data_IF_806198794424
#
_entry.id   IF_806198794424
#
_cell.length_a   1.000
_cell.length_b   1.000
_cell.length_c   1.000
_cell.angle_alpha   90.00
_cell.angle_beta   90.00
_cell.angle_gamma   90.00
#
_symmetry.space_group_name_H-M   'P 1'
#
loop_
_entity.id
_entity.type
_entity.pdbx_description
1 polymer ?
#
# COMPACT_ATOMS: atom_id res chain seq x y z
N UNK A 1 3.73 -25.20 -13.27
CA UNK A 1 2.65 -25.91 -12.50
C UNK A 1 2.52 -25.30 -11.55
N UNK A 2 1.05 -25.23 -11.00
CA UNK A 2 0.55 -24.72 -9.63
C UNK A 2 1.27 -25.57 -8.27
N UNK A 3 1.65 -24.95 -7.72
CA UNK A 3 1.85 -25.88 -6.55
C UNK A 3 0.77 -26.63 -5.46
N UNK A 4 -0.25 -25.64 -5.78
CA UNK A 4 -1.96 -26.08 -4.65
C UNK A 4 -2.08 -26.84 -5.56
N UNK A 5 -1.44 -28.32 -6.88
CA UNK A 5 -2.21 -28.69 -7.29
C UNK A 5 -1.14 -30.00 -6.44
N UNK A 6 0.06 -30.17 -6.42
CA UNK A 6 0.81 -30.86 -5.78
C UNK A 6 0.65 -31.19 -4.51
N UNK A 7 0.11 -30.29 -4.02
CA UNK A 7 0.09 -30.25 -2.07
C UNK A 7 -1.60 -31.10 -2.25
N UNK A 8 -2.48 -30.79 -2.82
CA UNK A 8 -3.84 -31.33 -2.55
C UNK A 8 -3.82 -32.81 -3.59
N UNK A 9 -3.38 -32.87 -4.22
CA UNK A 9 -3.39 -33.95 -5.66
C UNK A 9 -2.20 -34.93 -5.81
N UNK A 10 -1.79 -35.05 -5.01
CA UNK A 10 0.03 -35.65 -5.47
C UNK A 10 -0.15 -36.61 -6.19
N UNK A 11 -1.25 -37.84 -5.90
CA UNK A 11 -1.20 -38.90 -6.86
C UNK A 11 -1.84 -38.72 -7.96
N UNK A 12 -2.60 -37.80 -8.14
CA UNK A 12 -4.00 -37.74 -9.39
C UNK A 12 -3.13 -37.27 -11.00
N UNK A 13 -3.23 -38.39 -12.27
CA UNK A 13 -2.75 -38.23 -13.04
C UNK A 13 -2.91 -36.58 -13.52
N UNK A 14 -1.57 -36.01 -14.67
CA UNK A 14 -1.68 -35.25 -15.01
C UNK A 14 -2.92 -34.49 -15.89
N UNK A 15 -3.29 -35.32 -17.08
CA UNK A 15 -4.19 -35.58 -18.04
C UNK A 15 -5.54 -35.36 -17.87
N UNK A 16 -5.77 -35.68 -16.55
CA UNK A 16 -7.11 -35.18 -15.96
C UNK A 16 -7.64 -33.84 -15.13
N UNK A 17 -6.68 -32.91 -15.40
CA UNK A 17 -6.41 -31.70 -14.94
C UNK A 17 -6.54 -30.90 -16.16
N UNK A 18 -7.46 -29.43 -16.42
CA UNK A 18 -7.19 -28.87 -17.31
C UNK A 18 -7.37 -27.49 -16.31
N UNK A 19 -6.04 -26.51 -16.68
CA UNK A 19 -6.10 -25.13 -15.80
C UNK A 19 -6.69 -24.00 -16.91
N UNK A 20 -7.41 -23.31 -16.28
CA UNK A 20 -7.44 -22.15 -17.52
C UNK A 20 -7.32 -20.96 -16.61
N UNK A 21 -6.46 -20.51 -16.99
CA UNK A 21 -6.22 -18.88 -16.39
C UNK A 21 -6.79 -17.73 -17.26
N UNK A 22 -8.13 -17.28 -16.83
CA UNK A 22 -8.75 -16.36 -17.34
C UNK A 22 -7.70 -15.25 -16.94
N UNK A 23 -6.85 -14.51 -18.11
CA UNK A 23 -6.23 -12.86 -17.40
C UNK A 23 -7.08 -12.48 -17.04
N UNK A 24 -6.77 -11.90 -15.84
CA UNK A 24 -7.58 -10.42 -15.15
C UNK A 24 -7.27 -9.44 -16.51
N UNK A 25 -8.28 -9.48 -17.33
CA UNK A 25 -8.42 -8.29 -18.32
C UNK A 25 -9.07 -7.01 -17.75
N UNK A 26 -8.21 -6.39 -17.09
CA UNK A 26 -8.27 -5.03 -16.37
C UNK A 26 -7.91 -3.97 -17.36
N UNK A 27 -9.42 -2.94 -18.17
CA UNK A 27 -8.68 -1.79 -19.03
C UNK A 27 -8.25 -1.11 -18.31
N UNK A 28 -6.71 -0.60 -19.61
CA UNK A 28 -5.78 0.18 -19.02
C UNK A 28 -6.71 1.81 -18.21
N UNK A 29 -8.32 1.58 -18.72
CA UNK A 29 -8.77 3.38 -18.14
C UNK A 29 -9.43 2.62 -16.59
N UNK A 30 -9.30 1.51 -16.17
CA UNK A 30 -9.25 1.07 -15.09
C UNK A 30 -8.45 0.75 -13.86
N UNK A 31 -7.50 0.86 -14.42
CA UNK A 31 -6.25 1.38 -13.51
C UNK A 31 -4.86 2.18 -13.91
N UNK A 32 -5.19 3.21 -12.61
CA UNK A 32 -3.96 4.30 -12.65
C UNK A 32 -2.91 4.06 -11.78
N UNK A 33 -1.86 3.79 -12.08
CA UNK A 33 -0.21 3.95 -11.33
C UNK A 33 0.12 5.50 -11.66
N UNK A 34 0.51 5.73 -10.43
CA UNK A 34 1.25 7.19 -10.07
C UNK A 34 2.08 7.01 -9.07
N UNK A 35 3.87 7.53 -9.72
CA UNK A 35 4.45 7.47 -8.45
C UNK A 35 4.86 8.84 -7.92
N UNK A 36 4.85 8.73 -6.75
CA UNK A 36 4.62 10.04 -6.18
C UNK A 36 6.36 9.53 -5.37
N UNK A 37 7.44 10.48 -6.35
CA UNK A 37 8.84 10.81 -5.59
C UNK A 37 8.78 11.96 -4.73
N UNK A 38 8.01 13.09 -4.78
CA UNK A 38 8.07 14.30 -3.96
C UNK A 38 6.32 14.58 -3.48
N UNK A 39 6.91 15.24 -2.44
CA UNK A 39 5.57 15.66 -1.88
C UNK A 39 4.87 17.19 -2.80
N UNK A 40 4.19 16.82 -3.15
CA UNK A 40 2.87 18.05 -3.86
C UNK A 40 3.13 19.23 -3.39
N UNK A 41 2.89 19.68 -2.01
CA UNK A 41 3.36 21.00 -1.48
C UNK A 41 4.33 21.34 -0.79
N UNK A 42 5.08 20.79 -0.67
CA UNK A 42 6.57 21.12 -0.12
C UNK A 42 8.16 20.38 -1.26
N UNK A 43 7.50 19.97 -1.96
CA UNK A 43 8.70 19.71 -2.92
C UNK A 43 9.51 18.81 -2.19
N UNK A 44 9.74 17.99 -0.75
CA UNK A 44 10.35 17.46 -0.12
C UNK A 44 10.18 15.99 -1.03
N UNK A 45 11.81 15.68 -1.21
CA UNK A 45 11.97 14.10 -1.65
C UNK A 45 11.44 13.16 -0.80
N UNK A 46 10.62 11.80 -1.04
CA UNK A 46 9.89 10.93 -0.33
C UNK A 46 11.01 9.81 0.01
N UNK A 47 11.71 10.03 1.26
CA UNK A 47 12.71 8.95 1.16
C UNK A 47 12.70 8.53 2.69
N UNK A 48 12.61 7.06 2.84
CA UNK A 48 11.59 6.44 4.13
C UNK A 48 13.08 5.19 4.36
N UNK A 49 14.22 6.52 4.71
CA UNK A 49 15.11 5.80 6.14
C UNK A 49 15.09 5.04 7.16
N UNK A 50 15.77 4.16 8.19
CA UNK A 50 14.96 3.73 9.02
C UNK A 50 15.17 5.59 10.38
N UNK A 51 16.43 6.24 10.05
CA UNK A 51 16.83 7.51 10.49
C UNK A 51 15.35 7.95 10.91
N UNK A 52 15.19 8.50 9.42
CA UNK A 52 13.61 9.62 9.35
C UNK A 52 12.58 8.90 9.68
N UNK A 53 12.03 7.67 10.53
CA UNK A 53 10.93 7.43 10.62
C UNK A 53 10.63 8.87 11.57
N UNK A 54 10.77 9.47 12.56
CA UNK A 54 10.29 9.96 13.51
C UNK A 54 9.84 11.98 12.94
N UNK A 55 10.33 11.97 11.75
CA UNK A 55 10.30 13.33 10.96
C UNK A 55 8.51 13.05 11.06
N UNK A 56 8.36 14.43 11.69
CA UNK A 56 6.64 14.30 11.29
C UNK A 56 6.71 15.58 10.47
N UNK A 57 7.51 16.15 9.70
CA UNK A 57 7.10 17.16 8.05
C UNK A 57 7.00 15.72 7.00
N UNK A 58 7.84 15.10 7.00
CA UNK A 58 7.86 13.62 6.20
C UNK A 58 6.08 13.03 6.55
N UNK A 59 5.90 12.63 7.74
CA UNK A 59 4.90 11.86 8.12
C UNK A 59 3.31 12.56 7.30
N UNK A 60 3.47 13.98 7.67
CA UNK A 60 2.34 15.10 7.57
C UNK A 60 2.39 15.06 6.02
N UNK A 61 3.38 15.10 5.18
CA UNK A 61 3.60 15.01 3.23
C UNK A 61 2.78 14.12 3.08
N UNK A 62 3.02 12.51 3.82
CA UNK A 62 2.38 11.45 2.79
C UNK A 62 0.88 11.24 3.80
N UNK A 63 0.59 11.82 4.37
CA UNK A 63 -0.80 11.76 5.15
C UNK A 63 -1.91 12.66 4.04
N UNK A 64 -1.27 13.47 3.17
CA UNK A 64 -2.30 14.25 2.07
C UNK A 64 -2.34 13.38 1.09
N UNK A 65 -2.19 12.67 0.79
CA UNK A 65 -2.01 11.44 -0.47
C UNK A 65 -3.64 11.46 -0.27
N UNK A 66 -4.01 11.74 -1.52
CA UNK A 66 -5.56 11.34 -2.27
C UNK A 66 -6.79 11.06 -1.28
N UNK A 67 -7.96 11.87 -1.57
CA UNK A 67 -9.40 11.26 -1.18
C UNK A 67 -9.85 10.30 -1.91
N UNK A 68 -9.20 9.22 -1.78
CA UNK A 68 -10.20 8.07 -2.56
C UNK A 68 -11.16 7.68 -2.32
N UNK A 69 -12.48 7.89 -2.96
CA UNK A 69 -13.95 7.01 -3.17
C UNK A 69 -13.73 5.50 -3.00
N UNK A 70 -13.88 5.09 -1.69
CA UNK A 70 -13.85 3.55 -1.45
C UNK A 70 -13.18 2.92 -0.79
N UNK A 71 -11.96 4.24 -0.27
CA UNK A 71 -10.94 3.57 0.49
C UNK A 71 -9.76 3.61 -0.18
N UNK A 72 -9.01 3.59 0.82
CA UNK A 72 -7.02 3.60 0.32
C UNK A 72 -6.37 2.36 1.19
N UNK A 73 -5.89 1.41 0.41
CA UNK A 73 -4.75 0.65 1.15
C UNK A 73 -3.41 1.29 1.01
N UNK A 74 -2.78 1.32 2.12
CA UNK A 74 -1.36 1.72 2.04
C UNK A 74 -0.41 0.68 2.77
N UNK A 75 0.63 0.59 1.85
CA UNK A 75 1.57 -0.35 2.45
C UNK A 75 2.96 0.57 2.69
N UNK A 76 3.56 0.58 3.82
CA UNK A 76 4.73 1.31 4.11
C UNK A 76 5.86 0.12 4.33
N UNK A 77 7.06 0.64 4.73
CA UNK A 77 8.12 -0.23 4.66
C UNK A 77 8.42 -0.51 5.66
N UNK A 78 7.71 -0.74 6.97
CA UNK A 78 7.96 -1.02 8.34
C UNK A 78 6.70 -0.92 9.26
N UNK A 79 6.35 -1.81 10.54
CA UNK A 79 5.75 -1.39 11.06
C UNK A 79 5.93 -0.19 12.11
N UNK A 80 7.40 0.19 12.32
CA UNK A 80 7.71 1.38 12.75
C UNK A 80 7.04 2.49 12.21
N UNK A 81 7.34 2.63 10.63
CA UNK A 81 6.94 3.99 9.96
C UNK A 81 5.11 3.93 9.96
N UNK A 82 4.41 2.32 10.02
CA UNK A 82 2.93 2.52 9.98
C UNK A 82 2.51 3.10 11.50
N UNK A 83 3.40 2.82 12.69
CA UNK A 83 3.28 3.21 14.22
C UNK A 83 3.53 4.82 14.11
N UNK A 84 4.53 5.15 13.81
CA UNK A 84 5.01 6.64 13.94
C UNK A 84 3.43 7.59 13.29
N UNK A 85 2.88 6.87 12.00
CA UNK A 85 2.40 7.61 11.02
C UNK A 85 0.52 7.81 11.87
N UNK A 86 0.46 6.44 12.31
CA UNK A 86 -0.87 6.35 12.95
C UNK A 86 -1.23 7.45 14.15
N UNK A 87 0.53 7.27 15.02
CA UNK A 87 0.26 8.39 16.26
C UNK A 87 0.15 9.69 16.09
N UNK A 88 0.76 10.10 14.47
CA UNK A 88 0.73 11.41 14.12
C UNK A 88 -0.59 11.95 13.95
N UNK A 89 -0.83 10.98 13.30
CA UNK A 89 -2.48 11.56 12.84
C UNK A 89 -3.85 11.85 13.86
N UNK A 90 -3.37 10.81 15.08
CA UNK A 90 -4.32 10.76 16.25
C UNK A 90 -3.81 12.44 17.08
N UNK A 91 -2.40 13.02 17.01
CA UNK A 91 -2.39 13.90 17.95
C UNK A 91 -2.91 15.05 16.96
N UNK A 92 -2.96 15.33 15.75
CA UNK A 92 -3.57 16.22 14.67
C UNK A 92 -4.84 16.25 15.08
N UNK A 93 -5.49 15.22 14.77
CA UNK A 93 -6.95 15.14 15.29
C UNK A 93 -7.53 15.45 16.77
N UNK A 94 -6.39 15.22 17.57
CA UNK A 94 -6.82 15.44 18.87
C UNK A 94 -6.83 17.38 19.23
N UNK A 95 -5.41 17.68 18.82
CA UNK A 95 -5.56 19.02 18.11
C UNK A 95 -6.42 20.08 17.63
N UNK A 96 -7.35 19.52 16.56
CA UNK A 96 -8.34 19.87 16.18
C UNK A 96 -9.63 20.04 16.71
N UNK A 97 -9.46 19.37 17.76
CA UNK A 97 -10.76 19.45 18.35
C UNK A 97 -10.50 19.60 19.75
N UNK A 98 -9.82 20.39 20.44
CA UNK A 98 -9.71 20.49 21.59
C UNK A 98 -9.92 22.17 21.87
N UNK A 99 -10.23 22.94 20.75
CA UNK A 99 -10.45 24.72 20.61
C UNK A 99 -11.80 24.66 20.45
#
# INVERSE_FOLDING_TARGET
MSTFRTQLFPDAPKDRFTSFSFGHIIPPSSLHAVFLTTAPRTNRVFEFKWDVRPDTALLNDLGTGAVVPGGLAVFVPSYGFLEAGVRRRTEEHSANHGS
#
